data_IF_917185280666
#
_entry.id   IF_917185280666
#
_cell.length_a   1.000
_cell.length_b   1.000
_cell.length_c   1.000
_cell.angle_alpha   90.00
_cell.angle_beta   90.00
_cell.angle_gamma   90.00
#
_symmetry.space_group_name_H-M   'P 1'
#
loop_
_entity.id
_entity.type
_entity.pdbx_description
1 polymer ?
#
# COMPACT_ATOMS: atom_id res chain seq x y z
N UNK A 1 38.53 18.30 -83.22
CA UNK A 1 38.94 18.24 -82.06
C UNK A 1 37.54 18.30 -80.63
N UNK A 2 37.61 17.35 -79.89
CA UNK A 2 36.34 17.13 -79.17
C UNK A 2 36.99 17.76 -77.85
N UNK A 3 35.44 18.65 -76.96
CA UNK A 3 35.43 19.14 -75.73
C UNK A 3 35.54 17.94 -74.82
N UNK A 4 36.42 17.91 -73.78
CA UNK A 4 36.33 16.98 -72.05
C UNK A 4 35.05 17.42 -71.53
N UNK A 5 34.77 16.32 -70.87
CA UNK A 5 33.53 16.84 -69.88
C UNK A 5 34.40 17.54 -68.87
N UNK A 6 33.20 17.82 -67.73
CA UNK A 6 33.73 18.50 -66.66
C UNK A 6 33.30 17.32 -65.76
N UNK A 7 34.43 17.32 -64.25
CA UNK A 7 34.49 16.69 -63.15
C UNK A 7 33.28 17.22 -62.48
N UNK A 8 32.95 16.26 -61.89
CA UNK A 8 31.47 16.46 -60.83
C UNK A 8 32.13 16.85 -59.33
N UNK A 9 31.48 17.98 -58.79
CA UNK A 9 31.80 18.70 -57.79
C UNK A 9 31.93 17.23 -56.37
N UNK A 10 32.88 17.77 -55.31
CA UNK A 10 32.36 16.66 -54.13
C UNK A 10 31.15 16.90 -53.15
N UNK A 11 30.73 15.50 -52.74
CA UNK A 11 29.16 15.79 -52.26
C UNK A 11 29.90 16.21 -50.79
N UNK A 12 29.18 17.27 -49.81
CA UNK A 12 29.44 17.47 -48.72
C UNK A 12 28.12 16.83 -48.23
N UNK A 13 28.99 15.63 -47.37
CA UNK A 13 27.87 14.86 -46.82
C UNK A 13 27.90 15.67 -45.25
N UNK A 14 26.74 16.48 -44.94
CA UNK A 14 26.32 16.45 -43.13
C UNK A 14 25.55 15.57 -42.66
N UNK A 15 26.70 15.37 -42.11
CA UNK A 15 26.41 14.75 -40.41
C UNK A 15 25.21 15.00 -39.77
N UNK A 16 23.84 14.60 -39.86
CA UNK A 16 22.89 15.22 -38.91
C UNK A 16 23.01 14.25 -37.23
N UNK A 17 23.38 15.61 -36.45
CA UNK A 17 23.99 15.10 -35.36
C UNK A 17 22.26 14.95 -34.60
N UNK A 18 21.88 13.37 -34.79
CA UNK A 18 20.74 12.95 -34.02
C UNK A 18 20.79 13.84 -32.29
N UNK A 19 20.41 14.56 -31.55
CA UNK A 19 19.74 14.99 -30.80
C UNK A 19 18.87 14.06 -29.81
N UNK A 20 19.98 12.92 -28.68
CA UNK A 20 18.80 11.83 -28.28
C UNK A 20 18.45 12.86 -27.15
N UNK A 21 16.91 13.16 -27.45
CA UNK A 21 15.85 14.02 -26.54
C UNK A 21 16.26 12.90 -25.48
N UNK A 22 16.40 13.53 -23.93
CA UNK A 22 16.83 12.37 -22.99
C UNK A 22 15.17 12.94 -22.73
N UNK A 23 14.06 11.97 -22.71
CA UNK A 23 13.08 11.88 -22.22
C UNK A 23 13.00 11.97 -20.34
N UNK A 24 12.98 13.19 -19.84
CA UNK A 24 13.01 13.30 -18.09
C UNK A 24 11.31 12.61 -18.26
N UNK A 25 11.09 11.54 -17.41
CA UNK A 25 10.13 10.82 -16.74
C UNK A 25 9.79 11.90 -16.61
N UNK A 26 7.86 12.36 -16.76
CA UNK A 26 6.95 12.90 -16.15
C UNK A 26 6.89 12.32 -14.52
N UNK A 27 7.39 13.18 -13.67
CA UNK A 27 7.15 12.86 -12.03
C UNK A 27 5.42 13.06 -12.06
N UNK A 28 4.76 12.13 -12.21
CA UNK A 28 3.28 12.17 -11.52
C UNK A 28 3.30 12.81 -10.14
N UNK A 29 2.55 14.20 -10.05
CA UNK A 29 2.45 14.30 -8.86
C UNK A 29 1.80 13.60 -8.07
N UNK A 30 2.29 13.94 -6.56
CA UNK A 30 1.36 12.71 -5.55
C UNK A 30 0.16 13.75 -5.15
N UNK A 31 -0.54 13.38 -4.70
CA UNK A 31 -2.12 13.61 -4.29
C UNK A 31 -3.07 12.89 -2.82
N UNK A 32 -3.47 13.55 -2.45
CA UNK A 32 -4.23 13.46 -1.53
C UNK A 32 -5.53 12.73 -1.93
N UNK A 33 -5.99 11.82 -1.07
CA UNK A 33 -7.02 11.50 -1.64
C UNK A 33 -8.70 11.90 -1.61
N UNK A 34 -8.58 13.22 -0.24
CA UNK A 34 -9.74 13.68 -0.10
C UNK A 34 -8.85 15.73 0.13
N UNK A 35 -9.28 16.20 1.32
CA UNK A 35 -8.92 17.68 1.36
C UNK A 35 -7.21 17.77 2.04
N UNK A 36 -6.74 16.64 2.19
CA UNK A 36 -5.40 16.55 2.35
C UNK A 36 -5.08 17.24 3.85
N UNK A 37 -3.10 17.10 3.93
CA UNK A 37 -3.16 17.80 5.40
C UNK A 37 -2.28 19.76 4.37
N UNK A 38 -2.98 20.45 5.61
CA UNK A 38 -2.68 22.08 5.72
C UNK A 38 -0.77 21.74 5.33
N UNK A 39 -0.63 22.89 4.57
CA UNK A 39 1.17 23.18 4.26
C UNK A 39 2.13 21.85 4.06
N UNK A 40 1.46 20.94 3.41
CA UNK A 40 2.62 20.10 2.82
C UNK A 40 2.43 20.07 1.16
N UNK A 41 3.90 20.55 1.14
CA UNK A 41 4.13 20.87 -0.40
C UNK A 41 4.46 19.53 -1.24
N UNK A 42 3.52 18.63 -2.11
CA UNK A 42 3.21 17.40 -2.33
C UNK A 42 4.69 17.48 -3.64
N UNK A 43 4.82 18.69 -4.04
CA UNK A 43 6.00 18.17 -5.08
C UNK A 43 7.58 17.78 -4.67
N UNK A 44 7.18 18.26 -3.51
CA UNK A 44 8.53 17.69 -2.66
C UNK A 44 9.13 16.05 -2.02
N UNK A 45 8.22 15.42 -2.52
CA UNK A 45 8.07 14.41 -1.94
C UNK A 45 8.02 13.39 -3.25
N UNK A 46 9.26 13.06 -2.93
CA UNK A 46 10.41 12.22 -4.57
C UNK A 46 10.43 10.56 -3.91
N UNK A 47 9.99 10.66 -2.69
CA UNK A 47 9.62 9.12 -2.47
C UNK A 47 8.59 8.36 -3.12
N UNK A 48 8.58 7.11 -2.94
CA UNK A 48 7.71 6.54 -3.31
C UNK A 48 7.01 5.26 -1.85
N UNK A 49 5.72 5.52 -2.07
CA UNK A 49 4.30 4.64 -1.19
C UNK A 49 4.31 4.01 -1.62
N UNK A 50 4.43 2.58 -1.31
CA UNK A 50 4.03 1.46 -1.82
C UNK A 50 3.06 0.18 -0.83
N UNK A 51 1.97 0.67 -1.16
CA UNK A 51 0.84 -0.30 0.32
C UNK A 51 1.03 -2.06 -0.11
N UNK A 52 1.04 -2.60 1.13
CA UNK A 52 0.91 -4.20 1.21
C UNK A 52 -0.52 -4.63 2.08
N UNK A 53 -1.89 -5.36 1.43
CA UNK A 53 -3.08 -4.99 2.43
C UNK A 53 -3.15 -6.77 1.78
N UNK A 54 -3.91 -6.81 3.05
CA UNK A 54 -4.42 -8.74 3.13
C UNK A 54 -4.36 -8.57 4.64
N UNK A 55 -5.47 -9.79 5.24
CA UNK A 55 -5.80 -10.39 6.24
C UNK A 55 -4.66 -11.10 7.18
N UNK A 56 -5.14 -11.10 8.59
CA UNK A 56 -3.95 -11.94 9.12
C UNK A 56 -4.04 -13.12 8.70
N UNK A 57 -2.63 -13.44 8.73
CA UNK A 57 -2.10 -14.97 8.30
C UNK A 57 -2.04 -14.74 6.62
N UNK A 58 -2.43 -13.62 6.35
CA UNK A 58 -1.92 -13.72 4.41
C UNK A 58 -0.31 -13.52 4.03
N UNK A 59 0.25 -13.50 4.82
CA UNK A 59 1.47 -13.38 4.75
C UNK A 59 2.01 -12.00 4.18
N UNK A 60 1.73 -10.71 4.50
CA UNK A 60 2.06 -9.32 4.58
C UNK A 60 3.58 -9.50 5.29
N UNK A 61 3.75 -9.40 6.59
CA UNK A 61 4.87 -9.61 7.29
C UNK A 61 6.14 -10.19 6.60
N UNK A 62 5.89 -11.29 6.25
CA UNK A 62 6.98 -12.13 5.62
C UNK A 62 7.42 -11.19 3.95
N UNK A 63 6.49 -11.17 3.45
CA UNK A 63 6.43 -10.31 2.38
C UNK A 63 7.32 -9.17 2.29
N UNK A 64 6.81 -8.00 3.15
CA UNK A 64 7.88 -7.18 3.73
C UNK A 64 8.87 -6.77 3.87
N UNK A 65 8.97 -7.77 5.07
CA UNK A 65 10.87 -8.20 5.46
C UNK A 65 11.61 -8.60 4.07
N UNK A 66 11.18 -9.71 3.22
CA UNK A 66 12.02 -9.83 1.98
C UNK A 66 12.18 -8.67 1.09
N UNK A 67 11.00 -7.91 1.10
CA UNK A 67 10.38 -6.46 0.17
C UNK A 67 12.17 -5.27 0.76
N UNK A 68 12.01 -5.23 2.07
CA UNK A 68 13.25 -4.12 3.09
C UNK A 68 14.36 -4.66 2.59
N UNK A 69 14.60 -6.24 2.69
CA UNK A 69 16.13 -6.62 2.80
C UNK A 69 16.26 -6.61 0.99
N UNK A 70 15.27 -6.66 0.02
CA UNK A 70 15.92 -6.63 -1.67
C UNK A 70 16.09 -5.54 -2.06
N UNK A 71 15.37 -3.95 -1.49
CA UNK A 71 15.40 -2.87 -1.63
C UNK A 71 16.40 -1.85 -1.20
N UNK A 72 16.99 -2.28 0.32
CA UNK A 72 18.34 -1.71 0.50
C UNK A 72 19.67 -2.35 0.12
N UNK A 73 19.08 -3.87 -0.80
CA UNK A 73 20.52 -4.25 -0.81
C UNK A 73 20.83 -3.74 -2.30
N UNK A 74 19.04 -2.90 -3.36
CA UNK A 74 19.11 -2.68 -4.35
C UNK A 74 19.47 -0.98 -4.05
N UNK A 75 20.07 -0.46 -2.96
CA UNK A 75 20.34 0.93 -2.31
C UNK A 75 19.18 2.10 -2.13
N UNK A 76 18.18 1.61 -1.83
CA UNK A 76 17.30 2.42 -1.93
C UNK A 76 16.74 2.51 -0.02
N UNK A 77 16.57 3.64 0.62
CA UNK A 77 16.28 3.64 1.75
C UNK A 77 14.23 3.57 1.59
N UNK A 78 14.60 2.22 3.12
CA UNK A 78 13.15 2.04 3.71
C UNK A 78 12.61 2.58 4.79
N UNK A 79 11.51 2.54 4.42
CA UNK A 79 10.84 3.34 6.03
C UNK A 79 9.29 2.18 5.91
N UNK A 80 9.29 1.33 7.06
CA UNK A 80 8.26 0.25 7.38
C UNK A 80 6.96 1.29 8.14
N UNK A 81 5.70 1.26 7.81
CA UNK A 81 4.74 1.53 8.41
C UNK A 81 3.82 1.12 8.58
N UNK A 82 2.30 1.39 9.53
CA UNK A 82 1.43 0.22 9.88
C UNK A 82 0.28 0.64 10.93
N UNK A 83 -0.44 -0.11 10.92
CA UNK A 83 -1.56 0.10 12.27
C UNK A 83 -0.99 -0.25 13.42
N UNK A 84 -1.28 0.76 14.07
CA UNK A 84 -1.03 0.94 16.06
C UNK A 84 0.93 0.81 15.66
N UNK A 85 1.59 1.66 15.04
CA UNK A 85 3.14 1.87 14.95
C UNK A 85 3.16 3.43 15.51
N UNK A 86 1.92 4.57 15.38
CA UNK A 86 2.17 5.19 16.35
C UNK A 86 2.52 5.51 17.68
N UNK A 87 3.73 6.62 18.36
CA UNK A 87 3.86 6.58 19.36
C UNK A 87 3.37 7.32 20.38
N UNK A 88 2.16 7.94 19.66
CA UNK A 88 1.12 8.90 20.65
C UNK A 88 0.24 7.94 21.16
N UNK A 89 -0.06 7.30 20.19
CA UNK A 89 -1.62 6.42 20.53
C UNK A 89 -1.38 4.79 20.36
N UNK A 90 -0.41 4.07 20.03
CA UNK A 90 -0.42 2.69 19.84
C UNK A 90 -0.63 2.40 20.93
N UNK A 91 -0.47 2.34 22.42
CA UNK A 91 -0.46 1.55 23.27
C UNK A 91 -2.29 1.97 23.90
N UNK A 92 -2.76 3.33 23.81
CA UNK A 92 -4.32 3.35 24.35
C UNK A 92 -5.05 2.79 23.56
N UNK A 93 -4.80 1.77 22.09
CA UNK A 93 -5.63 2.02 21.06
C UNK A 93 -5.41 0.36 21.31
N UNK A 94 -4.76 -0.21 21.91
CA UNK A 94 -4.46 -1.67 22.23
C UNK A 94 -4.92 -2.04 23.69
N UNK A 95 -4.79 -0.90 24.76
CA UNK A 95 -5.44 -1.19 25.85
C UNK A 95 -6.84 -0.83 25.86
N UNK A 96 -7.54 -0.29 25.08
CA UNK A 96 -8.67 0.06 24.47
C UNK A 96 -9.36 -0.72 23.72
N UNK A 97 -8.81 -1.69 22.98
CA UNK A 97 -9.43 -2.93 22.04
C UNK A 97 -9.25 -4.12 23.33
N UNK A 98 -8.53 -3.92 24.22
CA UNK A 98 -8.63 -5.24 25.04
C UNK A 98 -9.44 -5.47 25.87
N UNK A 99 -10.16 -4.00 26.64
CA UNK A 99 -11.14 -4.04 27.60
C UNK A 99 -12.70 -3.98 26.76
N UNK A 100 -12.39 -4.08 24.99
CA UNK A 100 -13.86 -3.83 24.57
C UNK A 100 -15.07 -2.27 24.97
N UNK A 101 -13.85 -1.35 24.85
CA UNK A 101 -14.75 -0.27 25.79
C UNK A 101 -15.58 0.69 25.13
N UNK A 102 -14.38 0.81 23.54
CA UNK A 102 -14.95 1.98 22.81
C UNK A 102 -16.02 1.66 21.81
N UNK A 103 -17.01 2.48 21.40
CA UNK A 103 -17.61 2.79 19.96
C UNK A 103 -17.14 2.69 19.29
N UNK A 104 -18.06 2.29 17.89
CA UNK A 104 -17.06 1.91 16.55
C UNK A 104 -16.74 3.30 16.11
N UNK A 105 -17.18 4.04 16.27
CA UNK A 105 -16.74 5.58 16.13
C UNK A 105 -15.30 5.98 16.45
N UNK A 106 -15.75 5.86 18.10
CA UNK A 106 -14.05 6.20 18.90
C UNK A 106 -13.16 5.50 18.17
N UNK A 107 -13.21 4.53 18.52
CA UNK A 107 -12.22 3.56 17.95
C UNK A 107 -11.75 3.71 16.28
N UNK A 108 -12.78 4.04 15.29
CA UNK A 108 -12.17 4.14 14.13
C UNK A 108 -11.24 5.93 14.51
N UNK A 109 -11.57 7.09 15.04
CA UNK A 109 -11.08 8.12 15.06
C UNK A 109 -9.35 7.63 15.78
N UNK A 110 -9.58 6.89 16.85
CA UNK A 110 -7.99 6.71 17.43
C UNK A 110 -7.48 5.82 16.30
N UNK A 111 -7.81 5.17 15.57
CA UNK A 111 -6.71 4.42 14.24
C UNK A 111 -6.62 5.49 13.37
N UNK A 112 -7.64 6.53 13.25
CA UNK A 112 -7.56 7.50 12.40
C UNK A 112 -6.14 8.30 12.60
N UNK A 113 -6.08 8.90 14.48
CA UNK A 113 -5.03 9.45 14.75
C UNK A 113 -3.66 8.70 15.08
N UNK A 114 -3.69 7.38 14.97
CA UNK A 114 -2.52 6.29 14.96
C UNK A 114 -1.69 6.63 13.23
N UNK A 115 -2.70 6.66 12.36
CA UNK A 115 -2.68 7.01 10.84
C UNK A 115 -2.17 8.48 10.69
N UNK A 116 -2.77 9.31 11.39
CA UNK A 116 -2.32 10.98 10.83
C UNK A 116 -1.15 11.28 11.24
N UNK A 117 -0.53 10.55 12.88
CA UNK A 117 0.39 11.08 13.57
C UNK A 117 1.86 9.97 12.51
N UNK A 118 1.88 8.97 12.23
CA UNK A 118 2.51 8.15 11.39
C UNK A 118 2.52 9.12 9.96
N UNK A 119 1.95 9.46 9.43
CA UNK A 119 1.89 10.20 8.05
C UNK A 119 2.60 11.44 8.78
N UNK A 120 1.80 12.27 9.08
CA UNK A 120 2.91 13.77 9.38
C UNK A 120 4.22 13.38 9.89
N UNK A 121 4.73 12.43 11.13
CA UNK A 121 5.73 12.12 11.82
C UNK A 121 6.99 11.48 11.23
N UNK A 122 6.99 10.11 10.44
CA UNK A 122 7.16 9.30 9.73
C UNK A 122 7.62 9.34 8.13
N UNK A 123 5.89 9.53 7.41
CA UNK A 123 5.65 8.83 6.35
C UNK A 123 5.92 10.31 5.44
N UNK A 124 5.54 11.55 5.68
CA UNK A 124 5.87 12.65 5.06
C UNK A 124 7.43 13.07 5.04
N UNK A 125 8.42 13.03 6.10
CA UNK A 125 9.56 13.20 6.02
C UNK A 125 10.52 12.02 5.33
N UNK A 126 9.81 10.75 5.39
CA UNK A 126 10.65 9.96 4.49
C UNK A 126 10.58 10.33 3.37
N UNK A 127 9.18 10.03 2.50
CA UNK A 127 8.92 10.50 1.21
C UNK A 127 9.68 11.88 0.57
N UNK A 128 9.56 13.02 1.30
CA UNK A 128 10.85 14.18 1.14
C UNK A 128 12.16 13.76 1.07
N UNK A 129 13.07 12.59 2.00
CA UNK A 129 14.17 12.19 1.90
C UNK A 129 13.97 10.92 0.55
N UNK A 130 13.21 11.28 -0.42
CA UNK A 130 13.28 10.12 -1.32
C UNK A 130 13.30 8.55 -1.33
N UNK A 131 12.76 7.96 0.39
CA UNK A 131 12.90 7.00 0.47
C UNK A 131 11.50 6.25 0.04
N UNK A 132 11.48 4.60 0.05
CA UNK A 132 10.61 3.68 -0.25
C UNK A 132 10.03 3.23 1.17
N UNK A 133 8.85 4.15 1.05
CA UNK A 133 7.57 3.83 2.43
C UNK A 133 6.77 2.56 1.95
N UNK A 134 7.24 1.44 2.51
CA UNK A 134 6.32 0.24 3.23
C UNK A 134 5.05 0.35 3.84
N UNK A 135 3.79 -0.13 3.82
CA UNK A 135 3.05 0.12 4.34
C UNK A 135 2.43 -1.25 4.72
N UNK A 136 2.44 -1.47 5.74
CA UNK A 136 1.63 -2.76 6.04
C UNK A 136 0.41 -2.81 6.70
N UNK A 137 -0.74 -2.86 5.98
CA UNK A 137 -1.74 -2.13 5.87
C UNK A 137 -1.84 -0.87 5.64
N UNK A 138 -3.25 -0.10 4.81
CA UNK A 138 -3.08 1.13 5.16
C UNK A 138 -4.58 1.46 5.66
N UNK A 139 -5.23 2.77 4.86
CA UNK A 139 -6.43 3.23 4.88
C UNK A 139 -7.56 2.27 4.48
N UNK A 140 -6.86 1.65 3.52
CA UNK A 140 -8.17 0.38 2.58
C UNK A 140 -8.29 -0.73 4.02
N UNK A 141 -7.60 -1.37 4.92
CA UNK A 141 -7.78 -2.30 6.08
C UNK A 141 -8.80 -1.58 7.37
N UNK A 142 -8.88 -0.24 7.38
CA UNK A 142 -9.42 0.66 7.76
C UNK A 142 -10.81 0.74 8.28
N UNK A 143 -10.95 1.52 6.46
CA UNK A 143 -12.18 1.44 5.54
C UNK A 143 -12.81 0.25 5.25
N UNK A 144 -11.88 -1.17 5.27
CA UNK A 144 -12.81 -2.43 5.38
C UNK A 144 -13.50 -2.61 6.46
N UNK A 145 -12.75 -2.53 7.14
CA UNK A 145 -13.86 -2.97 9.03
C UNK A 145 -14.55 -2.51 9.43
N UNK A 146 -14.23 -1.14 9.00
CA UNK A 146 -15.80 0.01 9.56
C UNK A 146 -16.82 -0.23 8.50
N UNK A 147 -16.50 -0.50 7.38
CA UNK A 147 -17.62 -1.01 6.38
C UNK A 147 -18.41 -1.92 6.66
N UNK A 148 -17.01 -3.13 6.70
CA UNK A 148 -18.34 -4.52 7.16
C UNK A 148 -19.19 -4.24 8.90
N UNK A 149 -18.45 -3.16 9.32
CA UNK A 149 -19.44 -3.20 11.29
C UNK A 149 -20.57 -1.80 10.56
N UNK A 150 -20.68 -1.76 9.55
CA UNK A 150 -22.14 -0.97 9.03
C UNK A 150 -21.75 0.46 9.19
N UNK A 151 -20.52 0.91 9.16
CA UNK A 151 -20.19 2.60 8.81
C UNK A 151 -20.25 3.02 7.90
N UNK A 152 -20.61 4.67 7.48
CA UNK A 152 -20.92 5.45 6.70
C UNK A 152 -19.61 5.47 5.85
N UNK A 153 -19.60 4.98 4.59
CA UNK A 153 -18.84 5.06 3.52
C UNK A 153 -18.12 6.54 3.35
N UNK A 154 -19.00 7.11 3.22
CA UNK A 154 -18.71 9.24 2.87
C UNK A 154 -18.02 9.07 3.92
N UNK A 155 -18.71 9.27 5.31
CA UNK A 155 -17.88 9.56 6.59
C UNK A 155 -16.39 9.69 6.63
N UNK A 156 -16.12 7.97 6.41
CA UNK A 156 -15.00 7.01 6.34
C UNK A 156 -14.08 7.63 4.53
N UNK A 157 -14.51 7.73 4.17
CA UNK A 157 -13.50 8.77 2.99
C UNK A 157 -13.67 9.96 3.49
N UNK A 158 -14.33 11.26 4.13
CA UNK A 158 -14.10 12.40 4.54
C UNK A 158 -12.90 12.26 5.44
N UNK A 159 -13.02 11.11 6.61
CA UNK A 159 -12.25 10.70 7.79
C UNK A 159 -10.48 10.72 7.65
N UNK A 160 -10.31 9.51 5.90
CA UNK A 160 -9.68 9.08 5.59
C UNK A 160 -8.51 10.36 4.54
N UNK A 161 -9.30 11.45 4.36
CA UNK A 161 -9.28 12.30 3.44
C UNK A 161 -8.34 13.19 3.08
N UNK A 162 -7.36 12.80 4.47
CA UNK A 162 -5.86 13.24 4.63
C UNK A 162 -5.12 12.24 4.36
N UNK A 163 -4.87 10.97 3.41
CA UNK A 163 -4.25 10.13 3.20
C UNK A 163 -3.36 10.35 1.77
N UNK A 164 -2.13 10.13 1.70
CA UNK A 164 -1.75 10.36 0.09
C UNK A 164 -2.26 9.00 -0.53
N UNK A 165 -2.40 9.42 -1.85
CA UNK A 165 -3.01 8.39 -2.56
C UNK A 165 -1.66 7.36 -3.12
N UNK A 166 -1.38 6.31 -3.12
CA UNK A 166 -0.16 5.01 -3.20
C UNK A 166 0.76 5.24 -4.28
N UNK A 167 1.86 5.09 -5.04
CA UNK A 167 2.27 5.01 -6.09
C UNK A 167 1.98 3.41 -6.37
N UNK A 168 1.68 2.48 -5.37
CA UNK A 168 1.23 1.24 -5.88
C UNK A 168 0.57 0.62 -4.72
N UNK A 169 -0.73 -0.36 -4.52
CA UNK A 169 -1.18 -1.39 -3.68
C UNK A 169 -1.51 -2.63 -4.27
N UNK A 170 -0.86 -3.03 -3.28
CA UNK A 170 -0.67 -5.03 -3.04
C UNK A 170 -1.81 -4.95 -2.45
N UNK A 171 -2.61 -6.34 -2.90
CA UNK A 171 -3.51 -7.15 -1.95
C UNK A 171 -3.25 -8.75 -2.22
N UNK A 172 -2.85 -9.10 -0.91
CA UNK A 172 -2.79 -10.26 -0.97
C UNK A 172 -3.79 -11.02 -0.45
N UNK A 173 -4.55 -11.88 -1.61
CA UNK A 173 -6.03 -12.50 -1.34
C UNK A 173 -5.80 -14.01 -0.72
N UNK A 174 -6.27 -14.27 0.20
CA UNK A 174 -6.10 -15.51 0.94
C UNK A 174 -7.41 -15.73 1.10
N UNK A 175 -8.08 -17.16 0.82
CA UNK A 175 -9.70 -17.43 1.37
C UNK A 175 -9.54 -17.41 2.94
N UNK A 176 -10.88 -17.46 3.53
CA UNK A 176 -10.89 -17.34 4.98
C UNK A 176 -10.67 -18.95 5.03
N UNK A 177 -10.89 -20.03 4.74
CA UNK A 177 -10.64 -21.14 5.55
C UNK A 177 -8.74 -21.41 5.13
N UNK A 178 -8.32 -21.31 4.20
CA UNK A 178 -6.92 -21.01 4.35
C UNK A 178 -5.96 -19.89 5.42
N UNK A 179 -6.55 -19.16 5.61
CA UNK A 179 -6.46 -18.14 6.27
C UNK A 179 -6.51 -18.79 7.84
N UNK A 180 -7.75 -19.54 8.31
CA UNK A 180 -7.80 -20.30 9.63
C UNK A 180 -6.78 -21.17 10.13
N UNK A 181 -5.71 -21.61 9.00
CA UNK A 181 -5.32 -22.81 9.36
C UNK A 181 -3.78 -22.12 9.49
N UNK A 182 -3.41 -21.21 8.76
CA UNK A 182 -2.52 -20.21 8.63
C UNK A 182 -2.27 -19.36 10.18
N UNK A 183 -3.46 -18.87 10.77
CA UNK A 183 -3.10 -18.52 11.52
C UNK A 183 -3.81 -19.25 13.03
N UNK A 184 -4.12 -20.96 13.09
CA UNK A 184 -4.03 -21.63 13.81
C UNK A 184 -2.51 -22.13 13.97
N UNK A 185 -1.92 -22.19 12.79
CA UNK A 185 -0.74 -22.54 12.80
C UNK A 185 0.24 -21.94 13.56
N UNK A 186 0.00 -20.66 13.39
CA UNK A 186 0.79 -19.41 13.59
C UNK A 186 1.06 -18.96 15.31
N UNK A 187 -0.23 -18.96 15.95
CA UNK A 187 -0.92 -18.21 16.93
C UNK A 187 -1.45 -19.48 17.44
N UNK A 188 -2.15 -20.62 17.54
CA UNK A 188 -2.88 -21.71 18.01
C UNK A 188 -4.40 -21.09 18.55
N UNK A 189 -4.29 -19.86 18.51
CA UNK A 189 -6.03 -19.30 18.70
C UNK A 189 -6.65 -18.16 17.84
N UNK A 190 -7.45 -17.76 17.55
CA UNK A 190 -8.74 -16.78 16.91
C UNK A 190 -8.27 -15.29 17.63
N UNK A 191 -7.96 -14.34 17.13
CA UNK A 191 -8.20 -13.33 17.45
C UNK A 191 -9.51 -12.59 17.70
N UNK A 192 -10.22 -12.10 18.82
CA UNK A 192 -11.87 -11.83 18.80
C UNK A 192 -12.52 -10.34 17.98
N UNK A 193 -10.71 -9.31 17.66
CA UNK A 193 -11.87 -8.59 16.72
C UNK A 193 -11.67 -9.12 15.27
N UNK A 194 -10.78 -9.78 15.01
CA UNK A 194 -10.01 -10.98 13.50
C UNK A 194 -11.07 -11.69 12.98
N UNK A 195 -11.96 -12.13 14.47
CA UNK A 195 -12.94 -13.21 14.26
C UNK A 195 -14.31 -12.06 14.36
N UNK A 196 -14.34 -10.70 14.26
CA UNK A 196 -15.17 -10.72 13.80
C UNK A 196 -16.62 -10.72 15.01
N UNK A 197 -16.07 -10.99 16.03
CA UNK A 197 -17.02 -11.98 17.65
C UNK A 197 -18.02 -10.31 18.21
N UNK A 198 -17.54 -9.34 18.00
CA UNK A 198 -18.04 -8.44 18.15
C UNK A 198 -19.25 -7.48 17.32
N UNK A 199 -19.46 -8.40 16.08
CA UNK A 199 -20.24 -8.51 15.25
C UNK A 199 -21.65 -9.67 15.40
N UNK A 200 -21.32 -10.33 16.66
CA UNK A 200 -22.31 -10.81 16.45
C UNK A 200 -22.40 -12.51 15.22
N UNK A 201 -21.65 -12.67 14.64
CA UNK A 201 -22.10 -13.40 12.93
C UNK A 201 -22.46 -14.68 13.80
N UNK A 202 -21.59 -15.11 14.85
CA UNK A 202 -21.97 -16.81 15.23
C UNK A 202 -21.88 -16.34 16.82
N UNK A 203 -22.19 -17.40 17.16
CA UNK A 203 -21.62 -17.81 18.63
C UNK A 203 -19.96 -18.72 18.73
N UNK A 204 -20.00 -19.61 17.50
CA UNK A 204 -18.52 -19.80 17.91
C UNK A 204 -17.80 -19.18 16.73
N UNK A 205 -16.91 -19.02 17.64
CA UNK A 205 -15.49 -17.88 17.19
C UNK A 205 -15.14 -18.23 15.80
N UNK A 206 -14.80 -20.04 15.35
CA UNK A 206 -14.25 -20.44 14.20
C UNK A 206 -15.36 -19.97 13.20
N UNK A 207 -16.79 -20.38 13.00
CA UNK A 207 -17.49 -20.12 12.12
C UNK A 207 -17.71 -18.28 11.83
N UNK A 208 -17.65 -17.57 13.42
CA UNK A 208 -17.65 -15.68 12.75
C UNK A 208 -16.31 -15.80 12.41
N UNK A 209 -15.20 -16.22 12.74
CA UNK A 209 -14.31 -15.77 11.60
C UNK A 209 -13.95 -16.23 10.52
N UNK A 210 -14.58 -17.31 9.95
CA UNK A 210 -14.61 -17.53 8.64
C UNK A 210 -15.96 -16.50 7.95
N UNK A 211 -17.03 -15.99 8.55
CA UNK A 211 -18.15 -15.19 7.88
C UNK A 211 -17.58 -13.96 8.26
N UNK A 212 -16.83 -13.51 9.07
CA UNK A 212 -16.10 -12.18 8.76
C UNK A 212 -14.62 -12.00 7.81
N UNK A 213 -13.78 -13.02 7.74
CA UNK A 213 -13.21 -12.92 6.23
C UNK A 213 -13.64 -12.82 5.32
N UNK A 214 -14.89 -13.76 5.15
CA UNK A 214 -15.21 -13.53 3.91
C UNK A 214 -15.74 -12.16 3.41
N UNK A 215 -16.47 -11.55 4.78
CA UNK A 215 -17.09 -10.31 4.24
C UNK A 215 -15.68 -9.27 3.93
N UNK A 216 -14.84 -9.49 4.62
CA UNK A 216 -13.68 -8.49 4.75
C UNK A 216 -13.39 -8.61 3.37
N UNK A 217 -13.11 -9.82 2.67
CA UNK A 217 -12.72 -10.23 1.39
C UNK A 217 -13.63 -9.40 0.19
N UNK A 218 -14.84 -9.83 0.00
CA UNK A 218 -15.85 -8.99 -0.47
C UNK A 218 -15.74 -7.24 -0.18
N UNK A 219 -15.84 -7.07 0.53
CA UNK A 219 -15.21 -5.37 0.79
C UNK A 219 -13.94 -5.10 0.00
N UNK A 220 -12.86 -5.94 0.31
CA UNK A 220 -11.85 -5.58 -0.27
C UNK A 220 -11.71 -5.66 -2.00
N UNK A 221 -12.81 -6.50 -2.61
CA UNK A 221 -12.83 -6.86 -3.72
C UNK A 221 -13.50 -5.67 -3.93
N UNK A 222 -15.01 -4.58 -3.10
CA UNK A 222 -15.37 -4.00 -3.82
C UNK A 222 -14.74 -2.74 -3.83
N UNK A 223 -14.04 -1.90 -2.97
CA UNK A 223 -12.39 -1.15 -2.91
C UNK A 223 -12.19 -0.96 -4.38
N UNK A 224 -11.22 -2.54 -4.27
CA UNK A 224 -10.49 -2.59 -5.37
C UNK A 224 -11.05 -1.41 -6.65
N UNK A 225 -11.89 -1.80 -6.81
CA UNK A 225 -12.71 -1.10 -8.23
C UNK A 225 -12.71 0.78 -8.24
N UNK A 226 -12.74 1.05 -6.98
CA UNK A 226 -12.35 2.24 -6.73
C UNK A 226 -11.09 2.74 -6.48
N UNK A 227 -9.84 2.09 -5.75
CA UNK A 227 -8.39 2.29 -5.19
C UNK A 227 -7.75 1.49 -5.97
N UNK A 228 -7.84 0.54 -6.97
CA UNK A 228 -7.09 0.04 -8.14
C UNK A 228 -6.42 -0.88 -7.88
N UNK A 229 -6.43 -1.61 -6.48
CA UNK A 229 -5.37 -2.77 -5.65
C UNK A 229 -5.03 -3.45 -6.72
N UNK A 230 -3.69 -3.75 -6.74
CA UNK A 230 -3.41 -4.84 -7.59
C UNK A 230 -3.82 -6.10 -6.78
N UNK A 231 -4.47 -7.37 -7.25
CA UNK A 231 -4.87 -8.48 -6.55
C UNK A 231 -3.75 -9.55 -6.88
N UNK A 232 -2.82 -10.13 -5.53
CA UNK A 232 -2.14 -10.76 -5.49
C UNK A 232 -2.68 -12.25 -4.79
N UNK A 233 -2.74 -13.28 -5.88
CA UNK A 233 -2.76 -14.91 -5.67
C UNK A 233 -1.55 -15.03 -4.04
N UNK A 234 -2.21 -14.75 -2.67
CA UNK A 234 -1.99 -15.40 -1.64
C UNK A 234 -1.57 -16.44 -0.86
N UNK A 235 -2.21 -17.41 -2.04
CA UNK A 235 -1.96 -18.92 -1.56
C UNK A 235 -0.64 -19.46 -2.32
N UNK A 236 -0.62 -19.04 -3.32
CA UNK A 236 1.06 -19.51 -3.66
C UNK A 236 1.95 -19.38 -2.63
N UNK A 237 3.68 -20.15 -2.88
CA UNK A 237 4.27 -19.66 -2.47
C UNK A 237 5.27 -18.74 -2.06
N UNK A 238 5.74 -18.35 -0.97
CA UNK A 238 5.78 -16.77 -0.55
C UNK A 238 7.28 -16.49 -1.07
N UNK A 239 7.98 -17.63 -1.84
CA UNK A 239 9.07 -17.07 -2.92
C UNK A 239 8.48 -16.41 -4.20
N UNK A 240 7.53 -17.32 -5.08
CA UNK A 240 6.41 -17.16 -6.16
C UNK A 240 5.88 -15.17 -6.05
N UNK A 241 5.41 -15.16 -4.58
CA UNK A 241 4.82 -13.71 -4.48
C UNK A 241 5.69 -13.06 -4.33
N UNK A 242 6.98 -13.00 -3.36
CA UNK A 242 7.94 -12.44 -3.72
C UNK A 242 8.51 -11.56 -4.38
N UNK A 243 8.48 -12.67 -5.56
CA UNK A 243 9.16 -12.31 -7.31
C UNK A 243 8.51 -11.22 -7.99
N UNK A 244 6.46 -11.86 -7.69
CA UNK A 244 6.11 -10.78 -8.49
C UNK A 244 5.80 -9.76 -8.24
N UNK A 245 6.17 -9.77 -5.99
CA UNK A 245 5.97 -7.85 -5.88
C UNK A 245 7.23 -7.66 -6.22
N UNK A 246 8.45 -8.05 -6.69
CA UNK A 246 9.40 -7.30 -6.74
C UNK A 246 9.91 -6.63 -8.26
N UNK A 247 9.15 -7.42 -8.93
CA UNK A 247 8.88 -7.09 -10.56
C UNK A 247 8.02 -6.03 -10.59
N UNK A 248 6.89 -5.91 -10.01
CA UNK A 248 5.65 -4.93 -10.03
C UNK A 248 6.31 -3.71 -9.43
N UNK A 249 7.16 -3.55 -8.34
CA UNK A 249 7.56 -2.86 -7.38
C UNK A 249 8.73 -1.89 -8.33
N UNK A 250 9.48 -3.03 -9.08
CA UNK A 250 10.62 -2.67 -9.86
C UNK A 250 10.36 -1.35 -11.07
N UNK A 251 9.17 -1.90 -11.18
CA UNK A 251 8.58 -0.93 -12.15
C UNK A 251 7.91 0.26 -11.48
N UNK A 252 7.23 0.23 -10.75
CA UNK A 252 6.87 1.50 -9.66
C UNK A 252 8.21 2.12 -9.40
N UNK A 253 9.32 1.74 -8.94
CA UNK A 253 10.56 2.14 -9.15
C UNK A 253 11.17 3.29 -10.36
N UNK A 254 10.98 2.45 -11.30
CA UNK A 254 11.44 3.15 -12.40
C UNK A 254 11.09 4.33 -13.07
N UNK A 255 9.42 4.34 -12.99
CA UNK A 255 8.61 5.57 -12.96
C UNK A 255 8.67 6.67 -12.42
N UNK A 256 9.87 6.91 -12.03
CA UNK A 256 10.03 8.07 -11.11
C UNK A 256 11.59 8.90 -10.78
N UNK A 257 12.31 7.95 -12.08
CA UNK A 257 13.62 9.01 -12.24
C UNK A 257 13.54 9.38 -13.80
#
# INVERSE_FOLDING_TARGET
MPRRPARPAPRTSTRSTASTRVVVPEITPKTFFGHGLPGVDLEKLTGKLIVIEGADGSGRSTQISRLVEWLEGTGHATLQVGLKRSTLVSEQLEQAQQGNILSRTTLSLFYATDFADQLEHAMLPALRAGAVVLADRYIYTLMARDLVRGMDERWLRNLYGIALVPDAVFYLEVSPEQLVQRVFAKNQSLDFWESGMDLGLSRDMFDSFLKYQAAMRETFRRLQSTYRFRIIDGERSTASINEELKTRIGVVLASGR
#
